data_IF_329942547923
#
_entry.id   IF_329942547923
#
_cell.length_a   1.000
_cell.length_b   1.000
_cell.length_c   1.000
_cell.angle_alpha   90.00
_cell.angle_beta   90.00
_cell.angle_gamma   90.00
#
_symmetry.space_group_name_H-M   'P 1'
#
loop_
_entity.id
_entity.type
_entity.pdbx_description
1 polymer ?
#
# COMPACT_ATOMS: atom_id res chain seq x y z
N UNK A 1 23.15 -10.45 -11.47
CA UNK A 1 23.39 -9.32 -11.97
C UNK A 1 22.63 -8.68 -12.70
N UNK A 2 21.93 -9.36 -13.54
CA UNK A 2 20.59 -9.39 -14.34
C UNK A 2 19.74 -8.47 -13.07
N UNK A 3 19.53 -9.31 -11.91
CA UNK A 3 18.50 -8.20 -11.28
C UNK A 3 18.74 -6.99 -10.98
N UNK A 4 20.37 -6.79 -10.55
CA UNK A 4 20.69 -5.69 -10.44
C UNK A 4 20.64 -4.73 -11.71
N UNK A 5 21.01 -5.02 -12.77
CA UNK A 5 20.69 -4.27 -13.75
C UNK A 5 19.57 -3.86 -14.10
N UNK A 6 18.25 -4.56 -14.35
CA UNK A 6 17.17 -4.41 -13.85
C UNK A 6 16.39 -3.62 -13.08
N UNK A 7 16.93 -3.14 -11.66
CA UNK A 7 16.49 -2.29 -10.76
C UNK A 7 17.12 -0.77 -11.28
N UNK A 8 18.29 -1.07 -11.75
CA UNK A 8 19.37 0.68 -12.18
C UNK A 8 18.26 1.13 -13.45
N UNK A 9 17.69 0.15 -14.27
CA UNK A 9 16.97 0.73 -15.24
C UNK A 9 15.64 1.30 -14.59
N UNK A 10 15.37 0.92 -13.92
CA UNK A 10 14.04 1.49 -13.27
C UNK A 10 14.10 2.47 -12.31
N UNK A 11 14.90 3.36 -12.70
CA UNK A 11 14.88 4.40 -11.51
C UNK A 11 13.88 5.34 -11.46
N UNK A 12 13.05 5.37 -12.45
CA UNK A 12 11.53 5.99 -12.16
C UNK A 12 10.45 5.97 -11.41
N UNK A 13 10.70 4.11 -11.38
CA UNK A 13 9.70 3.22 -10.85
C UNK A 13 9.56 3.73 -9.19
N UNK A 14 8.35 4.23 -9.01
CA UNK A 14 7.77 4.41 -7.46
C UNK A 14 7.57 3.30 -6.61
N UNK A 15 7.46 3.21 -5.26
CA UNK A 15 6.72 2.34 -4.48
C UNK A 15 5.64 2.62 -3.72
N UNK A 16 4.74 2.19 -4.24
CA UNK A 16 3.20 2.43 -3.34
C UNK A 16 3.23 1.72 -2.39
N UNK A 17 2.84 2.01 -1.10
CA UNK A 17 2.23 0.84 -0.13
C UNK A 17 0.90 1.16 -0.18
N UNK A 18 -0.17 -0.40 -0.28
CA UNK A 18 -1.60 0.03 -0.50
C UNK A 18 -2.14 -0.70 0.49
N UNK A 19 -2.66 0.32 1.64
CA UNK A 19 -2.80 -1.05 3.02
C UNK A 19 -4.27 -0.45 2.93
N UNK A 20 -4.76 -1.03 4.09
CA UNK A 20 -6.18 -0.62 4.47
C UNK A 20 -6.46 -2.30 5.48
N UNK A 21 -8.21 -2.18 5.78
CA UNK A 21 -8.70 -3.47 6.70
C UNK A 21 -9.04 -4.36 6.06
N UNK A 22 -9.79 -5.66 6.64
CA UNK A 22 -10.00 -6.43 5.72
C UNK A 22 -11.35 -6.53 4.93
N UNK A 23 -11.90 -5.33 4.95
CA UNK A 23 -13.38 -5.16 4.89
C UNK A 23 -13.23 -5.42 3.37
N UNK A 24 -14.26 -6.47 2.79
CA UNK A 24 -14.58 -5.95 1.31
C UNK A 24 -14.61 -4.37 0.51
N UNK A 25 -14.23 -3.68 -0.16
CA UNK A 25 -14.29 -2.90 -0.80
C UNK A 25 -14.88 -2.71 -2.37
N UNK A 26 -15.52 -1.98 -2.88
CA UNK A 26 -15.82 -2.01 -4.11
C UNK A 26 -14.69 -1.76 -5.13
N UNK A 27 -14.25 -2.98 -5.71
CA UNK A 27 -13.09 -2.36 -6.61
C UNK A 27 -13.49 -1.32 -7.50
N UNK A 28 -14.17 -0.77 -8.14
CA UNK A 28 -13.95 0.23 -9.37
C UNK A 28 -14.00 1.01 -8.38
N UNK A 29 -14.64 1.91 -7.05
CA UNK A 29 -14.52 2.68 -6.60
C UNK A 29 -13.31 2.59 -6.05
N UNK A 30 -12.43 2.02 -5.45
CA UNK A 30 -11.08 1.56 -4.71
C UNK A 30 -9.89 2.13 -6.17
N UNK A 31 -10.24 1.55 -6.78
CA UNK A 31 -9.95 1.73 -8.60
C UNK A 31 -9.42 3.25 -8.74
N UNK A 32 -10.77 4.03 -8.53
CA UNK A 32 -10.74 5.56 -8.76
C UNK A 32 -9.96 6.56 -7.81
N UNK A 33 -10.45 5.83 -6.87
CA UNK A 33 -8.85 6.51 -5.88
C UNK A 33 -7.24 6.32 -5.76
N UNK A 34 -7.05 5.18 -5.86
CA UNK A 34 -6.14 4.69 -6.20
C UNK A 34 -5.25 5.52 -7.44
N UNK A 35 -6.14 5.75 -8.43
CA UNK A 35 -5.99 6.41 -9.79
C UNK A 35 -5.67 7.62 -9.71
N UNK A 36 -6.78 8.53 -8.89
CA UNK A 36 -6.45 9.79 -8.34
C UNK A 36 -5.24 10.14 -7.89
N UNK A 37 -4.76 9.12 -6.79
CA UNK A 37 -3.69 9.88 -6.17
C UNK A 37 -2.51 9.61 -7.06
N UNK A 38 -2.55 8.45 -8.00
CA UNK A 38 -0.78 8.35 -9.06
C UNK A 38 -1.36 9.35 -9.93
N UNK A 39 -2.72 10.14 -10.62
CA UNK A 39 -2.24 11.29 -11.40
C UNK A 39 -1.99 12.30 -10.80
N UNK A 40 -2.45 12.64 -9.46
CA UNK A 40 -1.88 13.86 -8.81
C UNK A 40 -0.93 13.66 -8.72
N UNK A 41 0.09 12.81 -8.63
CA UNK A 41 1.75 12.73 -8.33
C UNK A 41 2.16 12.27 -9.93
N UNK A 42 1.29 12.30 -11.02
CA UNK A 42 2.30 12.11 -12.24
C UNK A 42 2.70 10.75 -12.54
N UNK A 43 2.49 9.33 -11.77
CA UNK A 43 2.90 8.69 -11.07
C UNK A 43 2.55 7.84 -12.63
N UNK A 44 3.19 6.34 -13.50
CA UNK A 44 3.18 5.75 -14.31
C UNK A 44 3.32 4.72 -14.18
N UNK A 45 4.93 4.85 -13.69
CA UNK A 45 5.39 3.41 -13.56
C UNK A 45 5.34 3.16 -12.21
N UNK A 46 5.07 1.98 -11.40
CA UNK A 46 4.90 2.09 -9.94
C UNK A 46 5.30 0.74 -9.82
N UNK A 47 5.63 0.12 -8.74
CA UNK A 47 5.81 -1.06 -8.02
C UNK A 47 4.45 -1.12 -6.60
N UNK A 48 3.54 -2.15 -6.79
CA UNK A 48 2.75 -1.57 -5.66
C UNK A 48 3.26 -2.43 -4.35
N UNK A 49 2.91 -2.50 -3.22
CA UNK A 49 3.91 -2.82 -2.52
C UNK A 49 2.44 -3.59 -0.86
N UNK A 50 2.39 -4.77 -1.03
CA UNK A 50 1.20 -5.51 -0.63
C UNK A 50 1.58 -6.27 0.89
N UNK A 51 0.84 -6.10 1.68
CA UNK A 51 0.90 -7.38 3.03
C UNK A 51 0.02 -8.56 2.86
N UNK A 52 -0.32 -8.92 1.63
CA UNK A 52 -0.82 -9.94 1.15
C UNK A 52 -2.34 -10.62 2.41
N UNK A 53 -2.61 -9.20 2.70
CA UNK A 53 -4.17 -10.28 3.58
C UNK A 53 -5.40 -9.94 3.01
N UNK A 54 -6.59 -10.48 3.05
CA UNK A 54 -7.78 -10.32 2.58
C UNK A 54 -8.16 -8.61 2.72
N UNK A 55 -8.90 -8.41 1.74
CA UNK A 55 -9.41 -6.95 2.09
C UNK A 55 -8.95 -6.25 1.19
N UNK A 56 -8.21 -4.97 1.39
CA UNK A 56 -7.49 -3.79 0.54
C UNK A 56 -6.37 -3.80 -0.16
N UNK A 57 -5.40 -5.08 0.73
CA UNK A 57 -4.39 -5.53 -0.02
C UNK A 57 -3.94 -5.95 -1.21
N UNK A 58 -5.18 -7.12 -1.14
CA UNK A 58 -6.20 -8.12 -2.31
C UNK A 58 -6.35 -7.12 -3.35
N UNK A 59 -7.38 -6.19 -2.84
CA UNK A 59 -7.63 -5.16 -4.19
C UNK A 59 -6.09 -4.46 -4.71
N UNK A 60 -5.21 -3.98 -4.14
CA UNK A 60 -4.01 -3.63 -4.66
C UNK A 60 -3.62 -4.21 -5.50
N UNK A 61 -3.31 -5.74 -4.99
CA UNK A 61 -2.49 -6.56 -5.70
C UNK A 61 -3.36 -6.65 -7.42
N UNK A 62 -4.94 -7.01 -6.89
CA UNK A 62 -5.78 -6.43 -8.16
C UNK A 62 -5.53 -5.82 -9.00
N UNK A 63 -5.41 -4.51 -8.42
CA UNK A 63 -5.11 -2.99 -9.54
C UNK A 63 -3.50 -3.41 -10.11
N UNK A 64 -2.71 -3.51 -9.55
CA UNK A 64 -1.23 -3.75 -10.40
C UNK A 64 -1.07 -4.70 -11.13
N UNK A 65 -1.98 -5.72 -11.05
CA UNK A 65 -2.20 -7.05 -12.40
C UNK A 65 -2.68 -6.47 -13.27
N UNK A 66 -3.75 -5.82 -13.40
CA UNK A 66 -4.94 -4.84 -14.31
C UNK A 66 -4.40 -3.87 -15.34
N UNK A 67 -3.11 -2.95 -14.27
CA UNK A 67 -2.33 -1.81 -14.80
C UNK A 67 -1.15 -2.36 -15.16
N UNK A 68 -0.92 -4.23 -15.26
CA UNK A 68 0.69 -4.44 -15.67
C UNK A 68 1.54 -3.90 -14.82
N UNK A 69 1.50 -3.89 -13.84
CA UNK A 69 2.88 -3.11 -12.26
C UNK A 69 2.90 -4.18 -11.87
N UNK A 70 4.00 -4.41 -11.55
CA UNK A 70 4.16 -5.28 -10.40
C UNK A 70 4.19 -4.90 -8.82
N UNK A 71 4.33 -6.23 -8.18
CA UNK A 71 3.57 -6.76 -6.65
C UNK A 71 5.27 -6.40 -5.82
N UNK A 72 4.88 -6.25 -4.49
CA UNK A 72 6.36 -6.74 -3.87
C UNK A 72 5.23 -6.96 -2.56
N UNK A 73 5.34 -8.54 -2.45
CA UNK A 73 4.56 -8.89 -1.56
C UNK A 73 5.37 -9.37 -0.10
N UNK A 74 4.59 -8.66 0.69
CA UNK A 74 4.97 -8.92 2.51
C UNK A 74 3.95 -9.64 2.95
N UNK A 75 4.19 -11.15 3.24
CA UNK A 75 3.28 -11.57 3.76
C UNK A 75 3.52 -12.26 5.38
N UNK A 76 2.81 -11.73 6.16
CA UNK A 76 2.89 -11.91 8.12
C UNK A 76 3.86 -12.99 8.10
N UNK A 77 4.86 -13.48 8.61
CA UNK A 77 5.60 -14.19 8.94
C UNK A 77 4.90 -14.56 10.82
N UNK A 78 3.90 -15.33 10.82
CA UNK A 78 2.81 -15.61 12.14
C UNK A 78 3.78 -16.61 12.59
N UNK A 79 3.97 -17.78 12.01
CA UNK A 79 5.02 -18.91 12.77
C UNK A 79 6.28 -18.30 13.14
N UNK A 80 6.99 -17.48 12.52
CA UNK A 80 8.19 -16.82 13.40
C UNK A 80 7.83 -15.57 14.57
N UNK A 81 6.94 -14.77 14.15
CA UNK A 81 6.67 -14.13 15.10
C UNK A 81 5.41 -13.78 15.97
N UNK A 82 4.48 -14.53 15.88
CA UNK A 82 3.20 -14.82 16.14
C UNK A 82 2.23 -13.28 16.18
N UNK A 83 2.00 -12.73 17.39
CA UNK A 83 0.88 -12.16 17.21
C UNK A 83 1.60 -10.57 17.01
N UNK A 84 2.68 -10.23 17.02
CA UNK A 84 3.46 -9.35 16.22
C UNK A 84 3.72 -9.17 14.76
N UNK A 85 3.60 -10.53 14.34
CA UNK A 85 3.56 -10.79 13.04
C UNK A 85 3.50 -9.71 12.12
N UNK A 86 2.15 -9.38 12.28
CA UNK A 86 1.35 -8.09 11.23
C UNK A 86 1.90 -6.74 11.42
N UNK A 87 2.16 -6.24 12.68
CA UNK A 87 3.02 -4.85 13.04
C UNK A 87 4.61 -5.23 12.30
N UNK A 88 5.26 -6.13 12.65
CA UNK A 88 6.68 -6.79 11.94
C UNK A 88 6.40 -6.66 10.07
N UNK A 89 5.57 -6.61 9.87
CA UNK A 89 5.93 -6.95 8.48
C UNK A 89 5.19 -5.40 7.89
N UNK A 90 4.43 -4.72 8.80
CA UNK A 90 4.13 -3.19 8.41
C UNK A 90 4.96 -2.30 8.05
N UNK A 91 6.10 -2.60 9.42
CA UNK A 91 7.33 -1.96 9.53
C UNK A 91 8.08 -2.19 8.89
N UNK A 92 8.75 -3.32 7.98
CA UNK A 92 9.52 -3.94 6.72
C UNK A 92 8.52 -3.12 5.72
N UNK A 93 7.72 -3.26 4.98
CA UNK A 93 6.89 -2.39 4.42
C UNK A 93 7.33 -0.89 4.16
N UNK A 94 6.86 -0.51 5.08
CA UNK A 94 7.54 1.06 5.58
C UNK A 94 9.06 1.12 5.11
N UNK A 95 9.44 0.38 5.41
CA UNK A 95 11.27 0.83 5.13
C UNK A 95 11.89 0.42 4.03
N UNK A 96 11.02 -0.69 3.17
CA UNK A 96 11.18 -1.11 1.91
C UNK A 96 10.96 0.28 0.95
N UNK A 97 9.51 0.94 1.13
CA UNK A 97 9.25 2.31 -0.03
C UNK A 97 10.00 3.18 0.94
N UNK A 98 10.85 3.51 1.98
CA UNK A 98 11.32 4.49 2.26
C UNK A 98 12.61 4.82 1.76
N UNK A 99 13.05 3.93 1.48
CA UNK A 99 14.27 3.50 0.32
C UNK A 99 14.75 4.41 -0.86
N UNK A 100 13.41 4.67 -1.61
CA UNK A 100 12.74 5.14 -2.75
C UNK A 100 12.28 6.31 -2.20
N UNK A 101 13.16 7.69 -3.17
CA UNK A 101 12.66 9.09 -3.03
C UNK A 101 11.25 8.74 -3.68
N UNK A 102 10.17 9.74 -3.52
CA UNK A 102 8.70 9.86 -4.08
C UNK A 102 7.65 8.75 -3.62
N UNK A 103 8.38 7.96 -2.89
CA UNK A 103 7.40 7.12 -2.33
C UNK A 103 6.63 7.32 -1.88
N UNK A 104 5.18 6.54 -1.72
CA UNK A 104 3.81 7.08 -0.84
C UNK A 104 3.18 6.13 -0.65
N UNK A 105 2.05 5.93 0.30
CA UNK A 105 1.44 5.23 1.17
C UNK A 105 -0.10 5.59 0.40
N UNK A 106 -0.94 4.44 0.12
CA UNK A 106 -2.73 5.15 -0.04
C UNK A 106 -3.31 3.62 0.79
N UNK A 107 -4.04 4.68 1.93
CA UNK A 107 -4.43 3.85 3.09
C UNK A 107 -5.34 3.92 2.99
N UNK A 108 -6.56 2.78 3.16
CA UNK A 108 -8.09 2.75 3.06
C UNK A 108 -8.59 2.42 4.45
N UNK A 109 -8.83 3.50 5.29
CA UNK A 109 -9.23 3.52 7.01
C UNK A 109 -10.34 3.89 7.14
N UNK A 110 -10.77 2.59 8.35
CA UNK A 110 -12.14 3.16 8.96
C UNK A 110 -11.79 3.80 10.10
N UNK A 111 -10.88 4.59 10.40
CA UNK A 111 -10.68 5.52 11.49
C UNK A 111 -10.49 4.27 12.95
N UNK A 112 -10.58 3.16 12.87
CA UNK A 112 -10.31 2.57 14.14
C UNK A 112 -9.60 1.26 14.13
N UNK A 113 -9.25 0.87 13.09
CA UNK A 113 -8.22 -0.48 12.48
C UNK A 113 -6.91 -0.02 13.23
N UNK A 114 -6.45 -0.98 14.01
CA UNK A 114 -5.23 -0.44 14.53
C UNK A 114 -4.06 -0.64 13.74
N UNK A 115 -4.10 -1.72 12.78
CA UNK A 115 -2.85 -1.97 11.46
C UNK A 115 -2.91 -1.27 11.17
N UNK A 116 -3.79 -0.43 10.21
CA UNK A 116 -3.65 0.36 9.45
C UNK A 116 -3.04 1.83 10.20
N UNK A 117 -3.79 2.10 11.43
CA UNK A 117 -3.67 3.06 12.25
C UNK A 117 -1.89 3.60 12.55
N UNK A 118 -1.20 2.01 12.88
CA UNK A 118 0.04 1.94 12.91
C UNK A 118 0.95 2.51 11.79
N UNK A 119 0.43 2.09 10.64
CA UNK A 119 0.89 2.08 9.06
C UNK A 119 1.29 3.75 8.99
N UNK A 120 -0.11 4.52 9.22
CA UNK A 120 -0.34 5.53 9.01
C UNK A 120 0.80 6.76 10.09
N UNK A 121 0.65 6.30 10.73
CA UNK A 121 1.54 6.76 12.48
C UNK A 121 2.63 7.28 11.80
N UNK A 122 3.14 5.51 11.42
CA UNK A 122 4.65 5.46 11.30
C UNK A 122 5.54 6.21 10.16
N UNK A 123 4.30 5.97 8.95
CA UNK A 123 4.95 6.36 7.46
C UNK A 123 5.14 8.06 7.80
N UNK A 124 4.19 8.61 8.11
CA UNK A 124 4.41 10.23 8.66
C UNK A 124 5.51 10.43 9.17
N UNK A 125 5.82 9.77 10.14
CA UNK A 125 7.12 10.43 11.01
C UNK A 125 8.29 9.56 10.19
N UNK A 126 7.93 8.82 9.19
CA UNK A 126 9.22 8.84 8.65
C UNK A 126 9.29 9.64 7.52
N UNK A 127 8.50 10.61 7.43
CA UNK A 127 8.06 11.78 6.30
C UNK A 127 7.34 11.20 4.97
N UNK A 128 7.00 10.02 4.91
CA UNK A 128 6.17 9.51 3.72
C UNK A 128 5.15 10.30 3.27
N UNK A 129 5.04 10.29 1.95
CA UNK A 129 3.32 11.16 2.03
C UNK A 129 2.73 9.96 2.29
N UNK A 130 1.30 10.17 2.67
CA UNK A 130 0.31 9.61 3.18
C UNK A 130 -0.80 9.78 2.11
N UNK A 131 -2.09 9.05 2.09
CA UNK A 131 -3.00 10.10 1.62
C UNK A 131 -4.09 8.54 1.89
N UNK A 132 -5.15 8.94 2.77
CA UNK A 132 -6.03 8.16 3.91
C UNK A 132 -7.15 8.70 2.74
N UNK A 133 -8.28 7.32 2.75
CA UNK A 133 -9.65 7.58 2.21
C UNK A 133 -10.03 6.94 3.20
N UNK A 134 -11.15 7.52 3.64
CA UNK A 134 -12.46 6.86 4.63
C UNK A 134 -13.25 5.92 4.40
N UNK A 135 -13.55 4.89 4.72
CA UNK A 135 -14.70 4.05 4.54
C UNK A 135 -15.39 3.36 5.24
N UNK A 136 -16.61 3.95 5.52
CA UNK A 136 -17.64 3.09 6.56
C UNK A 136 -18.05 2.07 6.85
N UNK A 137 -18.84 1.70 7.52
CA UNK A 137 -19.07 0.44 8.54
C UNK A 137 -19.46 -0.78 7.05
N UNK A 138 -20.39 -0.49 6.03
CA UNK A 138 -20.43 -1.04 4.92
C UNK A 138 -19.94 -0.69 4.04
N UNK A 139 -18.34 -0.57 3.75
CA UNK A 139 -17.85 -0.96 3.11
C UNK A 139 -17.75 0.28 1.93
N UNK A 140 -18.41 0.91 2.23
CA UNK A 140 -18.76 2.10 1.63
C UNK A 140 -17.33 3.26 1.62
N UNK A 141 -16.61 3.79 0.65
CA UNK A 141 -15.67 4.95 0.38
C UNK A 141 -16.53 5.98 0.15
N UNK A 142 -15.96 7.18 1.51
CA UNK A 142 -16.77 7.73 1.73
C UNK A 142 -15.95 9.30 1.25
N UNK A 143 -14.39 9.25 1.02
CA UNK A 143 -13.93 9.99 0.66
C UNK A 143 -12.72 10.24 1.34
N UNK A 144 -11.73 11.02 0.80
CA UNK A 144 -10.25 11.49 1.28
C UNK A 144 -10.15 12.11 2.76
N UNK A 145 -9.76 11.83 3.53
CA UNK A 145 -9.63 12.47 4.68
C UNK A 145 -8.34 13.64 5.01
#
# INVERSE_FOLDING_TARGET
MKALETKITNTNQRRILICGGRTQLNYDDFEKCVSEVLQENQLTDIEVVSGCCKGVDILGEEFAHKHNQPVAQFPAEWKKYGRGAGIIRNKQMLEYIASFENSLVIAFWNGTSKGTGYTVTQAKKMGIQVYIYHYDENGIITGRI
#
